data_IF_830163911659
#
_entry.id   IF_830163911659
#
_cell.length_a   1.000
_cell.length_b   1.000
_cell.length_c   1.000
_cell.angle_alpha   90.00
_cell.angle_beta   90.00
_cell.angle_gamma   90.00
#
_symmetry.space_group_name_H-M   'P 1'
#
loop_
_entity.id
_entity.type
_entity.pdbx_description
1 polymer ?
#
# COMPACT_ATOMS: atom_id res chain seq x y z
N UNK A 1 2.25 16.65 36.18
CA UNK A 1 2.99 15.91 34.70
C UNK A 1 2.49 16.19 33.52
N UNK A 2 2.20 17.07 32.86
CA UNK A 2 1.70 17.62 31.76
C UNK A 2 2.50 18.95 31.14
N UNK A 3 2.11 18.29 29.63
CA UNK A 3 2.46 19.34 28.92
C UNK A 3 3.79 19.12 27.90
N UNK A 4 3.82 18.22 27.18
CA UNK A 4 4.93 17.48 26.17
C UNK A 4 4.48 16.10 25.51
N UNK A 5 3.28 15.81 25.77
CA UNK A 5 2.80 15.00 24.60
C UNK A 5 3.10 15.69 22.73
N UNK A 6 3.94 16.37 22.46
CA UNK A 6 4.74 17.44 21.31
C UNK A 6 3.71 16.21 20.45
N UNK A 7 3.52 17.12 19.38
CA UNK A 7 3.91 16.74 18.00
C UNK A 7 4.68 16.44 17.37
N UNK A 8 4.89 15.01 17.09
CA UNK A 8 6.20 14.23 17.15
C UNK A 8 6.19 13.55 15.61
N UNK A 9 6.19 14.93 14.48
CA UNK A 9 6.19 13.47 12.79
C UNK A 9 7.45 13.56 12.53
N UNK A 10 8.81 14.11 13.80
CA UNK A 10 9.82 13.86 13.01
C UNK A 10 11.03 12.64 12.83
N UNK A 11 10.29 11.79 13.58
CA UNK A 11 11.04 10.27 12.85
C UNK A 11 10.68 10.25 11.46
N UNK A 12 9.18 10.58 11.10
CA UNK A 12 8.89 9.97 9.51
C UNK A 12 9.69 10.97 8.62
N UNK A 13 9.27 12.59 9.55
CA UNK A 13 10.44 13.60 8.42
C UNK A 13 11.84 13.08 7.90
N UNK A 14 12.34 12.91 9.27
CA UNK A 14 14.19 12.68 8.80
C UNK A 14 13.90 11.26 8.13
N UNK A 15 13.69 10.09 8.27
CA UNK A 15 13.88 9.11 7.67
C UNK A 15 13.37 9.37 6.34
N UNK A 16 12.52 10.24 5.67
CA UNK A 16 11.88 10.46 4.80
C UNK A 16 12.95 11.16 3.81
N UNK A 17 13.76 12.03 4.29
CA UNK A 17 14.50 13.15 4.07
C UNK A 17 15.97 12.36 3.69
N UNK A 18 16.48 11.55 5.18
CA UNK A 18 17.39 10.93 4.76
C UNK A 18 17.68 9.77 3.14
N UNK A 19 16.32 8.85 3.31
CA UNK A 19 16.28 8.20 2.23
C UNK A 19 16.52 8.71 0.91
N UNK A 20 15.71 10.16 0.58
CA UNK A 20 15.78 10.81 -0.16
C UNK A 20 17.03 11.41 -1.09
N UNK A 21 17.56 12.11 0.31
CA UNK A 21 18.86 12.40 0.14
C UNK A 21 20.03 11.25 -0.59
N UNK A 22 19.89 9.76 0.30
CA UNK A 22 21.23 8.83 0.28
C UNK A 22 20.50 8.43 -1.26
N UNK A 23 19.62 7.94 -1.39
CA UNK A 23 19.28 7.60 -3.05
C UNK A 23 19.64 8.62 -3.97
N UNK A 24 19.50 10.34 -3.73
CA UNK A 24 20.18 11.15 -4.65
C UNK A 24 21.33 10.85 -4.56
N UNK A 25 22.08 11.11 -3.69
CA UNK A 25 23.41 11.00 -3.79
C UNK A 25 24.17 9.92 -4.26
N UNK A 26 23.49 8.30 -3.77
CA UNK A 26 23.77 7.04 -4.35
C UNK A 26 23.89 7.07 -6.09
N UNK A 27 22.66 8.07 -6.81
CA UNK A 27 22.33 7.44 -7.86
C UNK A 27 23.48 8.73 -8.41
N UNK A 28 23.96 9.83 -8.08
CA UNK A 28 24.44 10.45 -8.87
C UNK A 28 26.28 10.32 -8.69
N UNK A 29 26.68 10.02 -7.64
CA UNK A 29 27.96 9.50 -7.30
C UNK A 29 27.99 8.00 -7.61
N UNK A 30 27.84 7.25 -7.00
CA UNK A 30 28.02 5.71 -7.32
C UNK A 30 27.07 5.27 -8.47
N UNK A 31 26.39 6.12 -9.53
CA UNK A 31 25.50 5.57 -10.44
C UNK A 31 24.74 4.52 -10.03
N UNK A 32 24.35 3.72 -8.94
CA UNK A 32 23.45 2.48 -8.02
C UNK A 32 22.17 2.81 -7.96
N UNK A 33 21.25 1.52 -7.90
CA UNK A 33 20.22 1.32 -7.37
C UNK A 33 19.88 0.31 -6.17
N UNK A 34 21.31 0.19 -5.06
CA UNK A 34 21.23 -0.59 -4.20
C UNK A 34 20.09 -0.02 -3.01
N UNK A 35 19.23 -0.93 -2.69
CA UNK A 35 18.49 -0.74 -1.86
C UNK A 35 18.21 -1.32 -0.58
N UNK A 36 19.41 -2.13 0.08
CA UNK A 36 19.67 -1.58 1.48
C UNK A 36 19.76 -1.17 2.33
N UNK A 37 20.10 0.26 2.03
CA UNK A 37 20.10 1.50 2.76
C UNK A 37 18.90 2.26 2.96
N UNK A 38 18.62 2.55 1.57
CA UNK A 38 16.87 2.65 1.38
C UNK A 38 15.59 1.83 2.84
N UNK A 39 16.00 0.51 2.15
CA UNK A 39 15.02 -0.24 2.96
C UNK A 39 15.71 -0.11 4.73
N UNK A 40 17.11 -0.03 5.35
CA UNK A 40 17.01 0.27 6.38
C UNK A 40 16.35 1.06 7.22
N UNK A 41 16.62 2.60 6.17
CA UNK A 41 16.25 3.53 6.51
C UNK A 41 14.36 3.61 6.53
N UNK A 42 13.71 3.03 6.12
CA UNK A 42 12.62 2.97 6.59
C UNK A 42 11.56 1.83 6.94
N UNK A 43 12.84 0.84 7.60
CA UNK A 43 12.56 -0.41 8.52
C UNK A 43 12.67 0.09 9.61
N UNK A 44 13.45 1.00 10.11
CA UNK A 44 13.62 1.97 11.54
C UNK A 44 13.02 2.37 12.44
N UNK A 45 11.97 3.80 11.69
CA UNK A 45 10.72 4.21 12.12
C UNK A 45 9.75 3.26 12.54
N UNK A 46 9.76 2.17 11.32
CA UNK A 46 8.73 1.16 11.65
C UNK A 46 8.75 0.19 12.96
N UNK A 47 10.55 -0.12 12.84
CA UNK A 47 10.33 -1.09 14.31
C UNK A 47 10.86 -0.62 15.63
N UNK A 48 11.29 0.60 15.60
CA UNK A 48 11.65 1.64 16.86
C UNK A 48 10.15 1.93 17.51
N UNK A 49 9.45 1.70 16.79
CA UNK A 49 8.10 2.73 17.16
C UNK A 49 7.09 1.78 18.32
N UNK A 50 6.30 2.60 19.30
CA UNK A 50 5.42 2.17 20.05
C UNK A 50 4.31 1.46 19.78
N UNK A 51 4.29 -0.21 20.38
CA UNK A 51 2.79 -0.77 19.83
C UNK A 51 1.42 0.12 19.89
N UNK A 52 1.63 1.60 20.26
CA UNK A 52 0.27 2.25 20.26
C UNK A 52 -0.10 2.99 18.87
N UNK A 53 1.74 3.10 18.28
CA UNK A 53 1.43 3.67 16.70
C UNK A 53 0.96 2.68 15.74
N UNK A 54 0.29 3.36 15.33
CA UNK A 54 -0.87 2.63 14.36
C UNK A 54 -2.24 2.10 14.90
N UNK A 55 -3.35 2.27 14.96
CA UNK A 55 -4.92 1.78 14.70
C UNK A 55 -4.88 0.38 15.28
N UNK A 56 -4.25 -0.30 14.53
CA UNK A 56 -4.50 -1.81 14.34
C UNK A 56 -2.87 -2.29 14.96
N UNK A 57 -2.00 -1.45 15.62
CA UNK A 57 -0.87 -2.33 15.78
C UNK A 57 -0.55 -2.87 16.99
N UNK A 58 -1.63 -2.58 17.91
CA UNK A 58 -2.44 -2.79 19.49
C UNK A 58 -2.49 -4.22 19.27
N UNK A 59 -2.86 -4.58 18.53
CA UNK A 59 -3.95 -5.95 17.97
C UNK A 59 -2.97 -6.47 17.34
N UNK A 60 -2.07 -6.41 16.16
CA UNK A 60 -0.93 -7.34 15.76
C UNK A 60 0.29 -7.29 16.78
N UNK A 61 0.66 -6.78 17.55
CA UNK A 61 1.53 -7.11 18.67
C UNK A 61 0.91 -7.69 20.25
N UNK A 62 0.35 -8.17 20.22
CA UNK A 62 -0.59 -8.78 21.29
C UNK A 62 0.34 -9.56 21.83
N UNK A 63 0.42 -10.71 20.78
CA UNK A 63 1.07 -11.97 20.65
C UNK A 63 3.19 -11.66 21.59
N UNK A 64 3.27 -10.50 21.32
CA UNK A 64 5.07 -10.25 21.28
C UNK A 64 4.82 -9.27 22.51
N UNK A 65 3.62 -8.47 23.18
CA UNK A 65 3.83 -7.72 24.33
C UNK A 65 3.61 -8.72 25.41
N UNK A 66 3.06 -10.26 25.67
CA UNK A 66 2.58 -10.83 26.36
C UNK A 66 2.52 -12.12 26.20
N UNK A 67 4.27 -12.73 25.93
CA UNK A 67 4.75 -13.81 25.41
C UNK A 67 4.61 -15.04 26.26
N UNK A 68 4.61 -14.89 27.63
CA UNK A 68 3.66 -16.04 29.09
C UNK A 68 2.23 -16.37 29.04
N UNK A 69 1.44 -16.02 28.16
CA UNK A 69 -0.09 -16.28 27.98
C UNK A 69 0.66 -17.62 27.67
N UNK A 70 0.29 -18.97 28.78
CA UNK A 70 0.53 -20.17 28.91
C UNK A 70 0.12 -21.26 27.71
N UNK A 71 -0.71 -20.55 27.07
CA UNK A 71 -1.95 -21.15 26.07
C UNK A 71 -1.09 -21.80 24.92
N UNK A 72 -1.17 -23.14 23.99
CA UNK A 72 -1.16 -23.19 22.63
C UNK A 72 -1.15 -22.23 21.30
N UNK A 73 -0.29 -22.23 20.66
CA UNK A 73 -0.73 -21.57 19.60
C UNK A 73 -1.87 -21.83 19.17
N UNK A 74 -3.04 -20.85 18.76
CA UNK A 74 -4.55 -21.41 18.44
C UNK A 74 -4.46 -21.07 16.75
N UNK A 75 -4.56 -21.76 16.33
CA UNK A 75 -4.84 -21.60 14.81
C UNK A 75 -6.33 -20.65 14.81
N UNK A 76 -6.07 -19.27 14.06
CA UNK A 76 -7.31 -18.80 14.09
C UNK A 76 -7.88 -18.60 12.36
N UNK A 77 -9.17 -19.41 12.20
CA UNK A 77 -9.59 -19.75 10.78
C UNK A 77 -9.93 -18.13 10.15
N UNK A 78 -10.04 -16.92 10.91
CA UNK A 78 -10.70 -15.66 10.46
C UNK A 78 -8.56 -15.38 10.03
N UNK A 79 -7.89 -15.80 10.45
CA UNK A 79 -6.48 -15.41 9.63
C UNK A 79 -5.81 -15.86 8.87
N UNK A 80 -5.21 -15.32 7.65
CA UNK A 80 -4.43 -16.11 6.83
C UNK A 80 -3.41 -16.71 7.16
N UNK A 81 -3.61 -18.12 6.62
CA UNK A 81 -2.38 -18.87 6.69
C UNK A 81 -0.86 -19.01 7.08
N UNK A 82 -0.64 -17.94 5.90
CA UNK A 82 0.51 -17.79 5.38
C UNK A 82 1.60 -16.53 6.47
N UNK A 83 0.64 -15.94 6.89
CA UNK A 83 0.52 -15.01 8.24
C UNK A 83 0.86 -15.51 9.68
N UNK A 84 0.12 -16.31 10.13
CA UNK A 84 0.17 -16.95 11.19
C UNK A 84 1.50 -18.06 11.30
N UNK A 85 1.91 -18.09 10.21
CA UNK A 85 3.28 -19.51 10.20
C UNK A 85 4.62 -18.24 10.61
N UNK A 86 4.30 -17.15 9.68
CA UNK A 86 5.13 -16.28 10.19
C UNK A 86 5.43 -16.03 11.58
N UNK A 87 3.88 -15.61 12.40
CA UNK A 87 3.82 -15.52 13.71
C UNK A 87 4.31 -16.48 14.58
N UNK A 88 4.16 -17.84 13.99
CA UNK A 88 4.73 -19.07 14.45
C UNK A 88 6.08 -19.19 15.01
N UNK A 89 6.58 -18.46 13.73
CA UNK A 89 8.08 -19.05 13.43
C UNK A 89 8.75 -17.48 13.94
N UNK A 90 8.26 -16.54 14.07
CA UNK A 90 9.00 -15.71 14.77
C UNK A 90 8.69 -15.76 16.52
N UNK A 91 7.79 -16.13 17.21
CA UNK A 91 7.48 -16.54 18.63
C UNK A 91 8.85 -17.03 18.98
N UNK A 92 9.24 -18.69 18.39
CA UNK A 92 10.38 -19.08 18.26
C UNK A 92 11.68 -18.65 18.37
N UNK A 93 11.68 -17.53 17.60
CA UNK A 93 13.08 -16.85 17.96
C UNK A 93 13.16 -15.93 18.95
N UNK A 94 12.14 -14.72 19.13
CA UNK A 94 12.35 -13.97 19.80
C UNK A 94 10.84 -13.44 20.39
N UNK A 95 10.36 -13.38 21.89
CA UNK A 95 9.19 -12.58 22.20
C UNK A 95 8.98 -11.15 22.23
N UNK A 96 9.60 -10.26 21.37
CA UNK A 96 9.78 -8.47 21.03
C UNK A 96 8.90 -8.07 20.50
N UNK A 97 7.80 -7.31 20.37
CA UNK A 97 7.16 -6.25 19.42
C UNK A 97 7.93 -5.73 18.75
N UNK A 98 8.98 -5.12 18.84
CA UNK A 98 9.87 -4.27 18.13
C UNK A 98 10.36 -5.56 16.62
N UNK A 99 11.05 -6.93 17.26
CA UNK A 99 11.44 -7.84 15.89
C UNK A 99 10.24 -8.24 15.12
N UNK A 100 9.22 -8.18 16.23
CA UNK A 100 7.93 -8.33 15.42
C UNK A 100 7.89 -7.31 14.00
N UNK A 101 7.49 -6.16 14.35
CA UNK A 101 7.56 -5.00 13.26
C UNK A 101 8.75 -4.45 12.82
N UNK A 102 9.80 -4.93 13.11
CA UNK A 102 11.21 -5.10 11.85
C UNK A 102 10.67 -5.98 10.99
N UNK A 103 10.42 -7.27 11.34
CA UNK A 103 10.08 -8.17 10.09
C UNK A 103 9.61 -8.12 8.95
N UNK A 104 7.90 -8.07 9.88
CA UNK A 104 6.85 -6.98 9.10
C UNK A 104 7.39 -5.72 7.66
N UNK A 105 7.81 -4.91 8.58
CA UNK A 105 8.52 -3.78 7.86
C UNK A 105 9.17 -4.12 6.59
N UNK A 106 10.10 -5.02 6.36
CA UNK A 106 11.40 -6.03 6.16
C UNK A 106 10.26 -6.66 4.92
N UNK A 107 9.09 -7.42 5.44
CA UNK A 107 8.68 -8.10 4.81
C UNK A 107 7.21 -7.17 3.45
N UNK A 108 7.25 -6.09 4.19
CA UNK A 108 6.98 -4.92 3.45
C UNK A 108 7.14 -4.17 2.21
N UNK A 109 8.18 -3.70 3.17
CA UNK A 109 9.25 -2.39 1.64
C UNK A 109 10.08 -3.07 0.99
N UNK A 110 10.86 -4.42 1.53
CA UNK A 110 12.13 -4.86 0.51
C UNK A 110 11.41 -5.44 -1.00
N UNK A 111 10.14 -6.14 -0.69
CA UNK A 111 9.61 -6.32 -2.33
C UNK A 111 9.28 -5.29 -3.15
N UNK A 112 8.77 -4.34 -2.82
CA UNK A 112 8.65 -3.14 -3.40
C UNK A 112 9.91 -2.06 -3.89
N UNK A 113 10.92 -1.79 -2.93
CA UNK A 113 12.27 -1.59 -3.30
C UNK A 113 13.19 -2.41 -4.42
N UNK A 114 12.71 -3.91 -4.32
CA UNK A 114 13.35 -4.42 -4.96
C UNK A 114 12.31 -4.37 -6.82
N UNK A 115 11.38 -4.37 -6.99
CA UNK A 115 10.75 -4.18 -7.74
C UNK A 115 10.96 -2.59 -8.56
N UNK A 116 11.05 -2.09 -7.85
CA UNK A 116 11.29 -0.48 -7.74
C UNK A 116 12.66 -0.40 -8.63
N UNK A 117 13.99 -1.02 -8.07
CA UNK A 117 15.21 -0.92 -8.36
C UNK A 117 15.43 -1.01 -9.88
N UNK A 118 14.25 -2.36 -10.37
CA UNK A 118 14.47 -2.92 -11.32
C UNK A 118 13.42 -2.84 -12.48
N UNK A 119 12.57 -2.20 -12.06
CA UNK A 119 11.14 -1.90 -13.33
C UNK A 119 11.08 -0.20 -13.46
N UNK A 120 12.03 0.74 -12.50
CA UNK A 120 11.34 1.96 -12.58
C UNK A 120 12.13 2.90 -13.54
N UNK A 121 11.92 3.53 -14.27
CA UNK A 121 12.34 4.73 -15.17
C UNK A 121 13.75 5.41 -14.64
N UNK A 122 13.01 5.47 -13.19
CA UNK A 122 13.46 7.37 -12.21
C UNK A 122 12.72 6.67 -11.12
N UNK A 123 14.31 5.87 -10.01
CA UNK A 123 13.91 5.35 -9.00
C UNK A 123 13.67 5.66 -7.86
N UNK A 124 14.02 6.90 -8.08
CA UNK A 124 14.10 8.31 -6.68
C UNK A 124 12.75 8.38 -6.61
N UNK A 125 11.95 9.22 -7.78
CA UNK A 125 10.65 9.46 -8.09
C UNK A 125 9.75 8.45 -7.50
N UNK A 126 10.07 6.84 -7.97
CA UNK A 126 8.97 6.15 -7.38
C UNK A 126 9.16 5.94 -6.27
N UNK A 127 10.75 5.75 -5.35
CA UNK A 127 10.33 5.88 -3.87
C UNK A 127 10.20 7.16 -3.26
N UNK A 128 10.21 8.38 -3.90
CA UNK A 128 9.30 9.23 -3.74
C UNK A 128 8.36 9.41 -3.28
N UNK A 129 7.26 8.89 -4.59
CA UNK A 129 5.95 8.35 -4.73
C UNK A 129 5.41 7.56 -3.30
N UNK A 130 6.18 6.33 -3.71
CA UNK A 130 6.04 5.32 -2.13
C UNK A 130 5.94 5.86 -0.66
N UNK A 131 6.46 7.08 -0.63
CA UNK A 131 6.57 7.46 0.99
C UNK A 131 5.30 8.30 0.76
N UNK A 132 5.64 9.58 -0.52
CA UNK A 132 4.55 10.93 0.02
C UNK A 132 3.18 10.86 -0.40
N UNK A 133 2.64 9.41 -0.96
CA UNK A 133 1.29 8.74 -1.25
C UNK A 133 1.63 7.75 0.03
N UNK A 134 1.70 7.67 0.81
CA UNK A 134 1.86 7.59 2.09
C UNK A 134 1.46 6.04 2.15
N UNK A 135 1.64 5.49 1.07
CA UNK A 135 1.69 3.89 0.40
C UNK A 135 2.46 3.03 1.56
N UNK A 136 3.81 3.44 1.75
CA UNK A 136 4.55 3.36 3.08
C UNK A 136 3.84 3.03 4.28
N UNK A 137 2.77 4.07 4.78
CA UNK A 137 2.37 3.62 6.10
C UNK A 137 1.75 2.37 6.11
N UNK A 138 1.04 1.78 5.05
CA UNK A 138 -0.09 0.83 4.92
C UNK A 138 0.83 -0.26 5.89
N UNK A 139 2.22 -0.39 6.31
CA UNK A 139 2.38 -1.71 7.11
C UNK A 139 2.12 -1.23 8.60
N UNK A 140 2.00 0.26 8.83
CA UNK A 140 1.46 0.38 10.66
C UNK A 140 0.01 -0.07 10.71
N UNK A 141 -1.11 -0.36 9.95
CA UNK A 141 -2.47 -0.86 9.96
C UNK A 141 -2.32 -2.00 9.22
N UNK A 142 -2.38 -2.05 8.26
CA UNK A 142 -2.73 -3.21 7.42
C UNK A 142 -1.87 -4.18 6.81
N UNK A 143 -0.86 -4.22 7.63
CA UNK A 143 0.04 -4.70 7.39
C UNK A 143 0.33 -6.51 6.96
N UNK A 144 -0.87 -7.12 7.10
CA UNK A 144 -1.00 -8.53 6.39
C UNK A 144 -0.93 -8.24 4.77
N UNK A 145 -1.88 -7.32 4.86
CA UNK A 145 -2.52 -6.97 3.19
C UNK A 145 -0.93 -6.08 2.53
N UNK A 146 -0.08 -5.26 3.51
CA UNK A 146 0.84 -5.09 2.45
C UNK A 146 1.88 -5.90 2.23
N UNK A 147 2.03 -7.02 3.05
CA UNK A 147 2.83 -8.17 2.67
C UNK A 147 2.13 -8.56 1.27
N UNK A 148 1.09 -8.80 0.87
CA UNK A 148 0.42 -9.16 0.01
C UNK A 148 0.61 -8.40 -1.10
N UNK A 149 0.28 -7.17 -1.12
CA UNK A 149 0.91 -6.12 -1.70
C UNK A 149 1.97 -6.17 -2.74
N UNK A 150 2.97 -6.00 -1.78
CA UNK A 150 4.47 -6.17 -2.15
C UNK A 150 4.53 -7.43 -3.09
N UNK A 151 4.23 -8.80 -2.87
CA UNK A 151 4.16 -10.01 -3.45
C UNK A 151 3.46 -9.55 -4.74
N UNK A 152 2.25 -8.98 -5.22
CA UNK A 152 1.87 -8.65 -6.19
C UNK A 152 2.25 -7.63 -7.12
N UNK A 153 2.73 -7.05 -6.16
CA UNK A 153 4.05 -6.24 -6.83
C UNK A 153 5.15 -6.46 -7.79
N UNK A 154 5.85 -7.89 -7.09
CA UNK A 154 6.60 -8.75 -7.62
C UNK A 154 6.16 -9.43 -8.49
N UNK A 155 4.50 -9.74 -8.79
CA UNK A 155 3.55 -10.90 -9.79
C UNK A 155 3.58 -9.69 -10.79
N UNK A 156 3.76 -8.44 -11.02
CA UNK A 156 4.04 -7.41 -12.38
C UNK A 156 4.81 -7.96 -13.21
N UNK A 157 5.83 -8.58 -13.21
CA UNK A 157 6.98 -9.61 -14.06
C UNK A 157 5.79 -10.13 -14.90
N UNK A 158 5.32 -11.20 -14.29
CA UNK A 158 4.57 -12.07 -15.20
C UNK A 158 3.49 -11.85 -15.72
N UNK A 159 3.04 -10.82 -14.70
CA UNK A 159 1.51 -10.21 -15.93
C UNK A 159 1.95 -9.26 -17.56
N UNK A 160 3.22 -8.91 -17.69
CA UNK A 160 3.43 -8.21 -18.36
C UNK A 160 4.05 -8.95 -19.31
N UNK A 161 4.64 -10.03 -18.78
CA UNK A 161 4.99 -11.39 -19.89
C UNK A 161 4.36 -12.35 -20.41
N UNK A 162 3.22 -12.31 -19.71
CA UNK A 162 1.77 -13.03 -20.25
C UNK A 162 2.00 -14.45 -19.72
N UNK A 163 2.43 -14.61 -18.36
CA UNK A 163 3.65 -16.03 -17.82
C UNK A 163 1.84 -16.10 -16.45
N UNK A 164 0.87 -16.59 -17.07
CA UNK A 164 -0.19 -17.18 -16.19
C UNK A 164 0.01 -17.66 -15.22
N UNK A 165 0.69 -19.21 -15.52
CA UNK A 165 0.84 -19.93 -14.07
C UNK A 165 1.70 -19.36 -13.42
N UNK A 166 2.79 -19.02 -13.73
CA UNK A 166 3.64 -17.81 -12.40
C UNK A 166 3.18 -16.77 -11.77
N UNK A 167 2.12 -16.20 -12.83
CA UNK A 167 1.47 -15.03 -12.12
C UNK A 167 0.72 -15.96 -10.77
N UNK A 168 0.16 -16.45 -11.65
CA UNK A 168 -1.43 -17.15 -10.32
C UNK A 168 -0.59 -17.38 -8.95
N UNK A 169 0.61 -18.29 -9.30
CA UNK A 169 1.25 -19.19 -8.44
C UNK A 169 1.89 -17.57 -7.16
N UNK A 170 2.48 -16.39 -7.62
CA UNK A 170 2.31 -15.51 -6.79
C UNK A 170 1.33 -14.86 -6.03
N UNK A 171 -0.08 -14.61 -6.88
CA UNK A 171 -0.91 -14.22 -6.10
C UNK A 171 -1.72 -14.93 -5.33
N UNK A 172 -1.81 -16.35 -5.59
CA UNK A 172 -1.94 -17.59 -4.56
C UNK A 172 -0.92 -17.59 -3.13
N UNK A 173 0.49 -17.35 -3.41
CA UNK A 173 1.20 -17.06 -2.03
C UNK A 173 0.36 -15.67 -1.99
N UNK A 174 0.39 -14.79 -2.05
CA UNK A 174 -0.24 -12.85 -1.82
C UNK A 174 -1.38 -13.64 -1.03
N UNK A 175 -2.60 -14.07 -1.71
CA UNK A 175 -3.28 -14.85 -0.72
C UNK A 175 -3.63 -15.67 0.66
N UNK A 176 -2.38 -16.20 0.74
CA UNK A 176 -1.73 -16.65 2.14
C UNK A 176 -1.35 -15.77 3.29
N UNK A 177 -1.37 -14.70 3.06
CA UNK A 177 -1.44 -12.77 3.90
C UNK A 177 -2.60 -12.63 3.83
N UNK A 178 -3.26 -11.84 2.98
CA UNK A 178 -4.32 -11.55 2.50
C UNK A 178 -5.65 -11.93 1.53
N UNK A 179 -6.72 -12.57 1.82
CA UNK A 179 -7.23 -13.21 0.65
C UNK A 179 -7.78 -12.44 -0.47
N UNK A 180 -8.12 -10.91 -0.53
CA UNK A 180 -8.67 -10.38 -1.04
C UNK A 180 -7.19 -10.14 -2.54
N UNK A 181 -6.14 -10.68 -2.24
CA UNK A 181 -5.39 -10.51 -3.20
C UNK A 181 -5.73 -11.17 -4.29
N UNK A 182 -6.67 -12.53 -3.98
CA UNK A 182 -6.98 -13.55 -5.00
C UNK A 182 -7.74 -12.69 -6.35
N UNK A 183 -8.46 -11.61 -5.97
CA UNK A 183 -9.20 -10.35 -7.21
C UNK A 183 -7.89 -9.70 -8.07
N UNK A 184 -6.79 -10.16 -8.32
CA UNK A 184 -6.01 -9.79 -8.91
C UNK A 184 -5.31 -10.92 -9.89
N UNK A 185 -6.11 -12.05 -9.97
CA UNK A 185 -6.42 -13.50 -10.98
C UNK A 185 -7.27 -13.28 -12.27
N UNK A 186 -8.56 -11.90 -11.80
CA UNK A 186 -9.10 -11.75 -12.40
C UNK A 186 -8.49 -10.86 -13.79
N UNK A 187 -7.68 -9.53 -12.83
CA UNK A 187 -7.04 -8.66 -14.03
C UNK A 187 -5.85 -9.59 -14.84
N UNK A 188 -5.60 -10.52 -14.87
CA UNK A 188 -4.75 -11.18 -15.86
C UNK A 188 -5.55 -11.15 -16.98
N UNK A 189 -6.58 -11.97 -16.62
CA UNK A 189 -7.59 -11.92 -18.16
C UNK A 189 -7.84 -10.19 -18.76
N UNK A 190 -8.56 -9.18 -17.83
CA UNK A 190 -8.80 -8.09 -18.12
C UNK A 190 -7.56 -7.48 -18.83
N UNK A 191 -6.38 -7.90 -18.62
CA UNK A 191 -5.53 -6.66 -18.74
C UNK A 191 -5.01 -7.27 -20.43
N UNK A 192 -5.21 -8.45 -20.41
CA UNK A 192 -4.94 -9.07 -22.06
C UNK A 192 -6.17 -9.18 -23.14
N UNK A 193 -7.29 -8.84 -22.43
CA UNK A 193 -8.44 -8.49 -23.18
C UNK A 193 -8.25 -7.81 -24.39
N UNK A 194 -8.53 -8.47 -25.70
CA UNK A 194 -8.38 -7.49 -26.87
C UNK A 194 -9.51 -6.51 -27.12
N UNK A 195 -9.78 -6.00 -26.18
CA UNK A 195 -10.88 -4.76 -25.97
C UNK A 195 -10.25 -3.52 -25.63
N UNK A 196 -10.79 -2.50 -25.94
CA UNK A 196 -10.53 -0.97 -26.12
C UNK A 196 -10.44 -0.50 -24.27
N UNK A 197 -9.59 -0.33 -23.62
CA UNK A 197 -9.41 0.62 -22.23
C UNK A 197 -10.63 1.38 -21.87
N UNK A 198 -11.10 1.86 -22.27
CA UNK A 198 -11.97 2.78 -22.29
C UNK A 198 -13.39 1.84 -22.03
N UNK A 199 -14.03 0.79 -23.07
CA UNK A 199 -14.87 -0.26 -22.68
C UNK A 199 -14.56 -0.88 -21.64
N UNK A 200 -13.39 -1.18 -21.51
CA UNK A 200 -13.35 -2.43 -19.94
C UNK A 200 -12.98 -1.12 -18.91
N UNK A 201 -12.89 -0.05 -18.23
CA UNK A 201 -13.36 0.66 -17.59
C UNK A 201 -14.83 1.17 -17.32
N UNK A 202 -14.89 1.19 -18.82
CA UNK A 202 -17.17 1.65 -18.15
C UNK A 202 -17.30 0.31 -18.49
N UNK A 203 -17.43 -1.15 -18.39
CA UNK A 203 -18.30 -2.06 -17.77
C UNK A 203 -17.51 -2.58 -16.48
N UNK A 204 -16.60 -2.65 -15.93
CA UNK A 204 -16.06 -2.60 -14.85
C UNK A 204 -17.05 -1.61 -13.90
N UNK A 205 -16.86 -0.27 -14.10
CA UNK A 205 -18.18 0.87 -13.53
C UNK A 205 -19.10 0.53 -13.40
N UNK A 206 -20.24 -0.02 -14.43
CA UNK A 206 -21.46 -0.38 -14.52
C UNK A 206 -21.64 -1.61 -14.20
N UNK A 207 -20.85 -3.12 -14.07
CA UNK A 207 -21.11 -4.00 -13.26
C UNK A 207 -20.97 -3.66 -11.80
N UNK A 208 -19.67 -2.61 -11.52
CA UNK A 208 -19.87 -2.10 -9.77
C UNK A 208 -21.03 -1.01 -9.36
N UNK A 209 -21.91 -0.45 -10.08
CA UNK A 209 -22.81 0.50 -9.85
C UNK A 209 -23.89 -0.56 -9.49
N UNK A 210 -24.06 -1.84 -10.27
CA UNK A 210 -25.16 -3.09 -10.44
C UNK A 210 -24.63 -4.23 -8.72
N UNK A 211 -23.95 -4.55 -9.35
CA UNK A 211 -23.50 -5.19 -7.67
C UNK A 211 -22.73 -4.87 -6.37
N UNK A 212 -22.29 -3.57 -6.45
CA UNK A 212 -21.24 -3.43 -5.12
C UNK A 212 -22.27 -3.78 -3.86
N UNK A 213 -23.58 -2.87 -3.90
CA UNK A 213 -25.10 -2.82 -2.96
C UNK A 213 -24.94 -4.27 -2.60
N UNK A 214 -25.28 -4.82 -3.45
CA UNK A 214 -25.95 -6.84 -2.81
C UNK A 214 -24.45 -7.29 -2.43
N UNK A 215 -23.19 -6.99 -2.73
CA UNK A 215 -22.14 -7.51 -2.03
C UNK A 215 -21.63 -7.10 -0.83
N UNK A 216 -22.29 -6.00 -0.55
CA UNK A 216 -22.19 -4.99 0.59
C UNK A 216 -22.95 -5.85 1.47
N UNK A 217 -23.75 -5.80 1.01
CA UNK A 217 -25.44 -6.52 1.86
C UNK A 217 -24.93 -8.08 2.57
N UNK A 218 -24.68 -8.89 1.49
CA UNK A 218 -24.67 -10.14 1.36
C UNK A 218 -22.78 -10.29 2.51
N UNK A 219 -22.16 -9.63 2.64
CA UNK A 219 -20.93 -9.56 3.42
C UNK A 219 -21.05 -9.25 5.01
N UNK A 220 -22.31 -8.10 4.77
CA UNK A 220 -22.87 -7.56 6.50
C UNK A 220 -23.65 -8.17 7.01
N UNK A 221 -24.34 -9.43 6.04
CA UNK A 221 -25.20 -10.31 6.70
C UNK A 221 -24.40 -11.75 7.46
N UNK A 222 -24.52 -11.49 8.96
CA UNK A 222 -23.34 -12.81 9.62
C UNK A 222 -22.50 -12.32 10.35
N UNK A 223 -21.69 -10.99 9.73
CA UNK A 223 -20.56 -10.23 9.98
C UNK A 223 -20.61 -9.05 10.70
N UNK A 224 -20.24 -8.96 11.85
CA UNK A 224 -20.44 -7.65 12.75
C UNK A 224 -19.31 -6.63 12.36
N UNK A 225 -18.45 -7.40 11.83
CA UNK A 225 -17.35 -6.12 11.37
C UNK A 225 -17.54 -5.63 10.02
N UNK A 226 -18.22 -6.16 9.38
CA UNK A 226 -19.28 -5.00 7.71
C UNK A 226 -20.02 -4.80 8.43
N UNK A 227 -21.12 -4.65 8.95
CA UNK A 227 -22.23 -4.09 9.32
C UNK A 227 -21.81 -2.52 10.30
N UNK A 228 -20.72 -2.90 11.08
CA UNK A 228 -19.59 -1.71 11.41
C UNK A 228 -19.50 -1.00 9.95
N UNK A 229 -18.86 -1.29 9.50
CA UNK A 229 -18.72 -0.85 7.86
C UNK A 229 -19.86 0.31 7.73
N UNK A 230 -21.02 -0.58 7.31
CA UNK A 230 -22.36 0.13 6.92
C UNK A 230 -22.53 1.06 7.48
N UNK A 231 -22.85 0.65 9.14
CA UNK A 231 -23.40 2.16 9.88
C UNK A 231 -22.41 3.42 10.11
N UNK A 232 -21.11 3.12 10.01
CA UNK A 232 -19.89 4.04 9.70
C UNK A 232 -20.68 4.78 8.30
N UNK A 233 -21.27 3.90 7.19
CA UNK A 233 -21.36 4.61 5.85
C UNK A 233 -22.56 5.44 5.68
N UNK A 234 -23.41 5.16 7.02
CA UNK A 234 -24.36 6.26 7.22
C UNK A 234 -24.13 7.06 7.94
N UNK A 235 -23.02 7.60 8.32
CA UNK A 235 -22.43 8.61 9.01
C UNK A 235 -21.83 9.82 8.06
N UNK A 236 -21.71 9.89 7.04
CA UNK A 236 -20.88 10.52 5.76
C UNK A 236 -19.57 10.56 6.27
N UNK A 237 -18.96 9.66 6.70
CA UNK A 237 -17.00 9.74 6.87
C UNK A 237 -16.47 9.70 4.89
N UNK A 238 -15.75 10.86 4.92
CA UNK A 238 -15.33 11.33 3.63
C UNK A 238 -14.70 10.62 3.08
N UNK A 239 -14.90 9.38 2.24
CA UNK A 239 -14.03 8.51 1.57
C UNK A 239 -13.78 9.13 0.10
N UNK A 240 -15.10 10.33 -0.20
CA UNK A 240 -14.74 10.60 -1.59
C UNK A 240 -13.76 11.24 -1.81
N UNK A 241 -13.23 11.89 -1.19
CA UNK A 241 -11.94 13.07 -0.90
C UNK A 241 -10.60 12.12 -2.06
N UNK A 242 -10.21 10.98 -1.28
CA UNK A 242 -9.38 10.05 -1.75
C UNK A 242 -9.55 9.31 -3.23
N UNK A 243 -10.97 9.27 -3.27
CA UNK A 243 -11.11 8.63 -4.96
C UNK A 243 -11.17 9.88 -5.83
N UNK A 244 -12.11 10.94 -5.41
CA UNK A 244 -11.52 12.06 -6.44
C UNK A 244 -9.91 12.10 -6.38
N UNK A 245 -8.81 12.45 -5.92
CA UNK A 245 -7.81 12.40 -6.27
C UNK A 245 -7.04 11.36 -7.09
N UNK A 246 -7.25 10.02 -7.01
CA UNK A 246 -7.09 9.05 -7.65
C UNK A 246 -7.68 8.57 -9.05
N UNK A 247 -9.09 9.31 -8.79
CA UNK A 247 -9.77 9.91 -10.27
C UNK A 247 -8.94 10.74 -11.25
N UNK A 248 -8.56 11.87 -10.52
CA UNK A 248 -7.60 12.55 -11.49
C UNK A 248 -6.91 12.56 -11.77
N UNK A 249 -5.60 11.60 -10.76
CA UNK A 249 -4.81 11.24 -11.19
C UNK A 249 -4.75 9.75 -12.34
N UNK A 250 -5.83 9.16 -12.44
CA UNK A 250 -6.25 8.29 -13.69
C UNK A 250 -6.19 8.81 -15.05
N UNK A 251 -7.24 10.34 -15.09
CA UNK A 251 -7.28 10.81 -15.67
C UNK A 251 -5.82 11.53 -16.11
N UNK A 252 -4.96 12.24 -15.70
CA UNK A 252 -3.69 12.48 -16.06
C UNK A 252 -3.13 11.46 -16.56
N UNK A 253 -3.03 10.25 -15.47
CA UNK A 253 -2.50 9.42 -16.74
C UNK A 253 -2.78 8.90 -18.06
N UNK A 254 -4.22 8.66 -18.02
CA UNK A 254 -5.07 8.30 -19.00
C UNK A 254 -4.72 9.10 -20.63
N UNK A 255 -4.22 10.90 -20.21
CA UNK A 255 -3.75 11.99 -21.45
C UNK A 255 -3.01 11.26 -21.43
N UNK A 256 -1.91 11.71 -20.28
CA UNK A 256 -0.29 12.56 -20.75
C UNK A 256 0.61 10.72 -21.34
N UNK A 257 -0.28 9.77 -21.08
CA UNK A 257 0.06 8.15 -20.91
C UNK A 257 -0.17 7.81 -22.43
N UNK A 258 -0.82 8.70 -23.92
CA UNK A 258 -0.85 8.03 -24.85
C UNK A 258 -0.24 7.53 -25.65
N UNK A 259 0.72 8.03 -24.99
CA UNK A 259 2.05 7.66 -26.64
C UNK A 259 2.97 6.40 -25.43
N UNK A 260 3.05 6.37 -24.37
CA UNK A 260 3.73 5.58 -23.66
C UNK A 260 2.36 3.88 -23.97
N UNK A 261 1.24 4.24 -24.20
CA UNK A 261 0.35 3.46 -24.10
C UNK A 261 0.59 2.39 -25.34
N UNK A 262 1.07 2.93 -26.13
CA UNK A 262 0.88 2.64 -27.56
C UNK A 262 2.73 1.75 -27.60
N UNK A 263 3.68 2.34 -27.18
CA UNK A 263 4.72 1.50 -27.02
C UNK A 263 5.89 0.86 -25.98
N UNK A 264 4.59 1.06 -24.88
CA UNK A 264 5.06 -0.11 -23.93
C UNK A 264 4.21 -0.87 -23.27
N UNK A 265 4.68 -2.36 -23.24
CA UNK A 265 3.44 -3.30 -23.13
C UNK A 265 3.07 -2.68 -21.11
N UNK A 266 4.22 -3.09 -20.30
CA UNK A 266 4.35 -2.47 -19.17
C UNK A 266 3.32 -1.19 -18.88
N UNK A 267 4.10 0.05 -19.36
CA UNK A 267 2.84 1.01 -18.94
C UNK A 267 1.39 0.68 -19.50
N UNK A 268 1.37 0.43 -20.66
CA UNK A 268 0.00 -0.78 -21.35
C UNK A 268 -1.15 -1.84 -20.06
N UNK A 269 -0.31 -2.62 -19.61
CA UNK A 269 -0.88 -3.15 -18.52
C UNK A 269 -1.14 -2.76 -17.48
N UNK A 270 -0.31 -1.51 -16.85
CA UNK A 270 -0.39 -1.34 -15.36
C UNK A 270 -1.34 0.07 -15.68
N UNK A 271 -1.69 1.05 -16.40
CA UNK A 271 -2.55 1.71 -16.81
C UNK A 271 -3.79 1.04 -16.61
N UNK A 272 -3.96 -0.10 -17.68
CA UNK A 272 -5.29 -0.86 -17.50
C UNK A 272 -5.68 -1.43 -16.40
N UNK A 273 -4.85 -1.81 -15.23
CA UNK A 273 -4.60 -2.65 -14.19
C UNK A 273 -5.22 -1.10 -13.10
N UNK A 274 -4.94 -0.42 -12.87
CA UNK A 274 -4.64 0.79 -12.45
C UNK A 274 -6.32 1.62 -12.36
N UNK A 275 -6.46 1.90 -14.09
CA UNK A 275 -8.17 2.76 -14.55
C UNK A 275 -9.00 2.08 -14.04
N UNK A 276 -8.86 0.61 -14.38
CA UNK A 276 -10.13 -0.60 -14.09
C UNK A 276 -10.10 -0.71 -12.81
N UNK A 277 -8.88 -0.66 -12.07
CA UNK A 277 -9.10 -0.68 -10.46
C UNK A 277 -9.59 0.20 -9.40
N UNK A 278 -9.32 1.84 -10.11
CA UNK A 278 -10.14 2.97 -9.78
C UNK A 278 -11.67 3.28 -10.25
N UNK A 279 -11.97 2.28 -11.49
CA UNK A 279 -13.34 2.43 -11.82
C UNK A 279 -14.29 1.26 -10.87
N UNK A 280 -13.56 0.44 -10.27
CA UNK A 280 -14.20 -0.71 -9.21
C UNK A 280 -14.44 -0.04 -8.06
N UNK A 281 -13.38 0.93 -8.03
CA UNK A 281 -13.67 1.64 -6.27
C UNK A 281 -14.72 2.73 -6.35
N UNK A 282 -15.34 3.51 -7.14
CA UNK A 282 -15.88 4.33 -7.52
C UNK A 282 -17.06 3.96 -6.88
N UNK A 283 -17.99 2.89 -7.45
CA UNK A 283 -19.32 2.46 -6.46
C UNK A 283 -19.31 1.85 -5.19
N UNK A 284 -18.44 1.77 -4.83
CA UNK A 284 -17.89 1.25 -3.07
C UNK A 284 -17.61 2.28 -2.37
N UNK A 285 -17.28 3.62 -2.89
CA UNK A 285 -17.15 4.73 -2.50
C UNK A 285 -18.48 5.73 -2.62
N UNK A 286 -19.40 5.81 -3.32
CA UNK A 286 -20.53 6.05 -3.56
C UNK A 286 -21.75 5.84 -2.48
N UNK A 287 -21.58 4.33 -1.78
CA UNK A 287 -22.35 4.16 -0.77
C UNK A 287 -21.66 4.40 0.48
N UNK A 288 -20.98 5.44 0.46
CA UNK A 288 -20.38 6.39 1.92
C UNK A 288 -19.73 5.21 2.31
N UNK A 289 -18.64 4.02 2.04
CA UNK A 289 -18.49 2.92 2.71
C UNK A 289 -16.63 3.92 3.35
N UNK A 290 -16.68 3.01 4.34
CA UNK A 290 -14.85 3.37 5.24
C UNK A 290 -14.36 3.60 4.63
N UNK A 291 -13.29 4.66 3.91
CA UNK A 291 -11.49 4.11 3.69
C UNK A 291 -10.77 2.81 4.24
N UNK A 292 -10.94 2.85 5.64
CA UNK A 292 -10.62 1.57 6.29
C UNK A 292 -11.33 0.58 6.42
N UNK A 293 -12.49 0.10 5.01
CA UNK A 293 -13.12 -0.85 5.40
C UNK A 293 -12.73 -1.59 3.63
N UNK A 294 -13.85 -1.34 2.68
CA UNK A 294 -13.89 -2.00 1.53
C UNK A 294 -13.53 -0.96 0.72
N UNK A 295 -12.75 0.02 0.78
CA UNK A 295 -11.90 0.50 -0.31
C UNK A 295 -10.45 0.36 0.27
N UNK A 296 -10.07 -0.78 0.81
CA UNK A 296 -8.57 -0.64 0.99
C UNK A 296 -8.09 -1.95 -0.24
N UNK A 297 -9.03 -2.28 -0.98
CA UNK A 297 -9.09 -2.99 -2.25
C UNK A 297 -8.54 -2.42 -3.43
N UNK A 298 -8.49 -1.00 -3.56
CA UNK A 298 -7.89 0.21 -4.07
C UNK A 298 -6.49 0.11 -3.71
N UNK A 299 -5.94 -0.40 -2.80
CA UNK A 299 -4.59 -0.04 -2.43
C UNK A 299 -3.57 -0.92 -3.26
N UNK A 300 -4.23 -2.07 -3.80
CA UNK A 300 -3.00 -3.13 -5.20
C UNK A 300 -3.37 -2.23 -5.86
N UNK A 301 -4.63 -1.47 -6.46
CA UNK A 301 -3.86 -0.67 -7.98
C UNK A 301 -2.95 0.61 -7.69
N UNK A 302 -3.48 1.03 -6.63
CA UNK A 302 -2.60 2.56 -6.15
C UNK A 302 -1.03 2.37 -5.89
N UNK A 303 -1.00 0.84 -5.73
CA UNK A 303 0.85 0.69 -6.09
C UNK A 303 1.37 0.89 -7.34
N UNK A 304 0.63 0.38 -8.52
CA UNK A 304 1.13 0.94 -9.66
C UNK A 304 1.52 2.73 -10.23
N UNK A 305 1.16 3.29 -9.36
CA UNK A 305 1.56 4.63 -9.21
C UNK A 305 3.08 5.01 -9.19
N UNK A 306 3.22 4.01 -8.32
CA UNK A 306 5.43 4.29 -7.95
C UNK A 306 5.91 3.79 -9.32
N UNK A 307 5.25 3.47 -10.38
CA UNK A 307 5.95 3.10 -11.46
C UNK A 307 5.54 3.92 -13.22
N UNK A 308 4.10 3.92 -13.01
CA UNK A 308 2.97 4.75 -14.00
C UNK A 308 3.64 6.64 -13.75
N UNK A 309 3.36 7.15 -12.54
CA UNK A 309 4.13 8.07 -12.29
C UNK A 309 5.24 9.30 -12.75
N UNK A 310 6.43 8.16 -12.71
CA UNK A 310 7.84 7.87 -13.18
C UNK A 310 8.12 8.00 -15.09
N UNK A 311 7.44 6.63 -15.12
CA UNK A 311 7.14 7.01 -16.83
C UNK A 311 6.57 8.15 -17.52
N UNK A 312 5.18 8.65 -16.75
CA UNK A 312 4.54 10.14 -17.95
C UNK A 312 5.50 10.98 -17.50
N UNK A 313 5.88 11.09 -15.99
CA UNK A 313 7.00 12.55 -15.91
C UNK A 313 7.98 12.50 -17.06
N UNK A 314 8.75 11.30 -16.87
CA UNK A 314 9.93 11.08 -17.85
C UNK A 314 9.16 11.39 -19.52
N UNK A 315 8.34 10.92 -19.82
CA UNK A 315 7.66 11.15 -21.31
C UNK A 315 7.26 12.72 -21.69
N UNK A 316 6.73 13.19 -20.64
CA UNK A 316 6.74 14.71 -20.28
C UNK A 316 7.85 15.85 -20.72
N UNK A 317 8.78 15.03 -19.56
CA UNK A 317 10.04 16.09 -19.86
C UNK A 317 10.24 17.51 -19.47
N UNK A 318 9.35 17.52 -18.65
CA UNK A 318 9.32 19.04 -18.04
C UNK A 318 9.77 18.85 -16.74
N UNK A 319 10.73 20.14 -16.37
CA UNK A 319 11.45 20.22 -15.05
C UNK A 319 10.72 20.80 -14.01
N UNK A 320 9.39 21.41 -14.53
CA UNK A 320 8.61 22.17 -13.64
C UNK A 320 7.48 21.95 -13.38
N UNK A 321 7.10 20.71 -14.40
CA UNK A 321 5.84 20.33 -13.85
C UNK A 321 6.54 18.84 -13.14
N UNK A 322 7.61 18.22 -12.79
CA UNK A 322 8.04 17.10 -12.03
C UNK A 322 8.52 17.83 -10.26
N UNK A 323 8.94 19.23 -10.28
CA UNK A 323 8.55 20.33 -9.39
C UNK A 323 7.20 20.26 -8.79
N UNK A 324 6.73 21.09 -9.52
CA UNK A 324 5.12 21.05 -8.62
C UNK A 324 4.76 19.55 -8.35
N UNK A 325 4.85 18.82 -9.07
CA UNK A 325 4.35 17.27 -8.45
C UNK A 325 4.80 17.01 -7.21
N UNK A 326 5.97 17.03 -7.18
CA UNK A 326 6.89 17.01 -5.69
C UNK A 326 6.59 17.78 -5.39
N UNK A 327 6.30 19.40 -5.12
CA UNK A 327 5.77 19.84 -4.34
C UNK A 327 4.26 19.07 -3.34
N UNK A 328 2.84 19.21 -4.63
CA UNK A 328 2.23 18.81 -4.52
C UNK A 328 1.95 17.22 -3.69
N UNK A 329 2.79 16.70 -3.87
CA UNK A 329 3.05 15.24 -3.35
C UNK A 329 3.29 15.44 -1.74
N UNK A 330 4.30 16.15 -1.86
CA UNK A 330 4.91 16.75 -0.19
C UNK A 330 3.97 17.42 0.29
N UNK A 331 3.16 17.89 0.21
CA UNK A 331 2.16 18.80 0.80
C UNK A 331 0.96 17.83 1.13
N UNK A 332 0.55 17.60 0.18
CA UNK A 332 -0.49 15.73 0.22
C UNK A 332 0.55 15.31 1.56
N UNK A 333 1.46 14.53 1.52
CA UNK A 333 2.23 14.16 2.57
C UNK A 333 1.96 14.32 4.16
N UNK A 334 2.39 15.62 4.04
CA UNK A 334 2.29 16.74 5.16
C UNK A 334 0.69 16.50 5.43
N UNK A 335 -0.13 16.89 5.03
CA UNK A 335 -1.37 16.71 5.31
C UNK A 335 -2.08 15.73 5.61
N UNK A 336 -1.92 14.10 5.33
CA UNK A 336 -2.01 13.06 5.53
C UNK A 336 -1.40 12.63 7.12
N UNK A 337 -0.64 13.53 7.52
CA UNK A 337 0.00 13.50 8.80
C UNK A 337 -0.25 13.91 9.58
N UNK A 338 -0.97 15.44 9.53
CA UNK A 338 -1.47 16.13 10.23
C UNK A 338 -2.94 16.35 10.51
N UNK A 339 -3.32 15.08 9.43
CA UNK A 339 -5.01 14.51 9.97
C UNK A 339 -4.56 12.85 10.42
N UNK A 340 -3.94 12.95 11.29
CA UNK A 340 -3.59 11.03 11.84
C UNK A 340 -4.00 10.36 11.51
N UNK A 341 -4.33 10.06 9.48
CA UNK A 341 -4.88 8.77 9.26
C UNK A 341 -4.26 7.69 9.78
N UNK A 342 -5.19 6.79 9.93
CA UNK A 342 -4.77 5.57 10.80
C UNK A 342 -3.89 5.57 12.43
N UNK A 343 -3.82 6.31 12.84
CA UNK A 343 -3.57 6.79 13.90
C UNK A 343 -1.88 6.51 13.81
N UNK A 344 -1.20 6.62 13.58
CA UNK A 344 0.20 6.66 13.00
C UNK A 344 0.98 7.77 13.64
N UNK A 345 0.20 8.92 14.01
CA UNK A 345 1.17 10.39 14.50
C UNK A 345 0.13 10.84 16.28
N UNK A 346 0.19 11.03 17.10
CA UNK A 346 2.61 11.35 16.87
C UNK A 346 2.79 9.72 16.93
N UNK A 347 3.99 10.32 16.63
CA UNK A 347 5.07 9.15 16.38
C UNK A 347 5.73 9.14 18.25
N UNK A 348 5.50 8.18 18.70
CA UNK A 348 6.44 7.41 19.74
C UNK A 348 7.41 6.45 19.64
N UNK A 349 8.34 6.75 20.61
CA UNK A 349 9.50 5.51 20.84
C UNK A 349 9.01 4.61 21.78
N UNK A 350 9.26 3.37 21.53
CA UNK A 350 9.41 1.93 21.97
C UNK A 350 9.84 2.43 23.55
N UNK A 351 9.08 2.12 24.26
CA UNK A 351 9.61 2.49 25.87
C UNK A 351 10.81 1.53 26.34
N UNK A 352 11.51 0.39 25.31
CA UNK A 352 12.48 -0.33 25.74
C UNK A 352 14.14 0.40 24.80
N UNK A 353 13.33 1.33 24.22
CA UNK A 353 14.81 2.25 24.23
C UNK A 353 14.57 3.36 24.21
N UNK A 354 13.85 3.72 25.23
CA UNK A 354 13.69 5.08 26.08
C UNK A 354 15.05 5.16 26.81
N UNK A 355 15.96 5.83 26.56
CA UNK A 355 17.33 5.97 27.11
C UNK A 355 16.88 6.64 28.78
N UNK A 356 15.79 7.92 28.69
CA UNK A 356 15.74 8.73 29.55
C UNK A 356 14.64 8.44 30.23
#
# INVERSE_FOLDING_TARGET
>A
MSIRQSCNMLPYLIASCLCFCFICVQQKTLRSRAVVIPLAILTLPAALRNYTVGTDSVVYSREFRFPYRHYSFEWNPEIEKGYQWVILLLKSLHSDYAVYFMTMAVLCIAPVLLVLKKRSPHYFLSVYVFVTFGLYFALYNQVRQAIAMGICFIAIKYLVEKKAVKYALLIALASQFHISALLLLGFYFLCHLRVRLELKVAAIFLIGLSVTSLVIAFMAAGNGRYQHYTLAAASGKNGLMTVLLYVAIALGLYIYGRKLRKRSEEYRVLECSYLCGIAALIPVAMLGTDPAGPQRIAQYFVYYLMLLIPMVLKEINRRWLTLCFCLGAYAYFLLLMANNIGGIYPWKINDAFNLF
#
